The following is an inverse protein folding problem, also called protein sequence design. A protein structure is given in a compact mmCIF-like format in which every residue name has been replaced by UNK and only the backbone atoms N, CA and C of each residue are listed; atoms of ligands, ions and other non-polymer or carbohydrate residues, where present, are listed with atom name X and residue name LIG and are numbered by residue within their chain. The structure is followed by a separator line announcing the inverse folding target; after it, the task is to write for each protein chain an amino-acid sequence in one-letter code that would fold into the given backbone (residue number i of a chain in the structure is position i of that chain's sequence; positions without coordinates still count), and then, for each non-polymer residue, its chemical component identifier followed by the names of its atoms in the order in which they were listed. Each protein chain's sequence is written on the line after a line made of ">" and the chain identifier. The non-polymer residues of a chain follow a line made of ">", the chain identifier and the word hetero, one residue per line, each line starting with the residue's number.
data_IF_768967991994
#
_entry.id   IF_768967991994
#
_cell.length_a   1.000
_cell.length_b   1.000
_cell.length_c   1.000
_cell.angle_alpha   90.00
_cell.angle_beta   90.00
_cell.angle_gamma   90.00
#
_symmetry.space_group_name_H-M   'P 1'
#
loop_
_entity.id
_entity.type
_entity.pdbx_description
1 polymer ?
#
# COMPACT_ATOMS: atom_id res chain seq x y z
N UNK A 1 -19.26 23.54 -11.29
CA UNK A 1 -18.76 23.65 -11.67
C UNK A 1 -17.21 24.10 -10.96
N UNK A 2 -17.14 24.72 -10.83
CA UNK A 2 -15.57 24.45 -10.31
C UNK A 2 -15.52 23.59 -8.90
N UNK A 3 -16.71 22.98 -8.83
CA UNK A 3 -16.07 21.51 -7.67
C UNK A 3 -15.64 20.09 -8.22
N UNK A 4 -15.67 20.10 -9.88
CA UNK A 4 -15.29 19.21 -10.35
C UNK A 4 -13.58 19.19 -10.31
N UNK A 5 -12.96 20.24 -10.44
CA UNK A 5 -11.46 20.41 -9.80
C UNK A 5 -11.21 20.03 -8.99
N UNK A 6 -12.05 20.66 -7.37
CA UNK A 6 -11.96 21.09 -6.48
C UNK A 6 -11.68 19.05 -5.89
N UNK A 7 -12.43 18.59 -6.33
CA UNK A 7 -12.46 17.29 -6.65
C UNK A 7 -11.11 16.44 -6.82
N UNK A 8 -10.86 16.68 -8.13
CA UNK A 8 -9.32 15.93 -8.11
C UNK A 8 -8.15 16.07 -7.07
N UNK A 9 -8.18 17.48 -6.92
CA UNK A 9 -7.52 17.66 -6.08
C UNK A 9 -7.28 17.34 -4.84
N UNK A 10 -8.78 16.84 -4.24
CA UNK A 10 -9.23 16.85 -3.13
C UNK A 10 -8.63 15.33 -2.93
N UNK A 11 -9.43 14.73 -3.73
CA UNK A 11 -8.93 12.80 -3.72
C UNK A 11 -7.29 12.82 -3.44
N UNK A 12 -6.40 13.51 -3.73
CA UNK A 12 -4.93 13.37 -3.48
C UNK A 12 -5.28 13.77 -1.75
N UNK A 13 -5.70 15.07 -1.68
CA UNK A 13 -5.69 15.43 -0.49
C UNK A 13 -6.14 14.41 0.77
N UNK A 14 -7.30 13.58 -0.31
CA UNK A 14 -7.81 12.74 1.17
C UNK A 14 -6.84 11.45 1.45
N UNK A 15 -5.77 11.17 0.53
CA UNK A 15 -4.82 10.13 1.34
C UNK A 15 -3.91 10.53 2.03
N UNK A 16 -4.05 12.30 2.13
CA UNK A 16 -3.07 12.18 3.52
C UNK A 16 -3.88 11.60 4.79
N UNK A 17 -4.94 11.06 5.00
CA UNK A 17 -5.45 11.16 6.03
C UNK A 17 -5.35 9.30 5.92
N UNK A 18 -5.21 9.01 4.97
CA UNK A 18 -4.97 7.44 4.90
C UNK A 18 -4.10 6.81 4.26
N UNK A 19 -3.58 5.57 4.45
CA UNK A 19 -2.64 4.68 3.88
C UNK A 19 -3.53 4.27 2.55
N UNK A 20 -2.39 4.48 1.39
CA UNK A 20 -3.00 3.46 0.27
C UNK A 20 -1.80 2.49 -0.81
N UNK A 21 -2.63 1.22 -0.41
CA UNK A 21 -1.99 0.34 -0.67
C UNK A 21 -1.67 -0.69 -1.71
N UNK A 22 -0.52 0.07 -2.69
CA UNK A 22 -0.62 -0.34 -4.80
C UNK A 22 -0.59 -2.19 -4.64
N UNK A 23 -0.83 -2.88 -5.39
CA UNK A 23 -1.12 -3.83 -5.55
C UNK A 23 -0.75 -4.36 -6.61
N UNK A 24 0.59 -5.47 -6.64
CA UNK A 24 0.74 -5.87 -8.29
C UNK A 24 0.87 -7.08 -8.72
N UNK A 25 0.55 -7.88 -9.52
CA UNK A 25 0.81 -9.05 -10.16
C UNK A 25 -0.03 -10.35 -9.69
N UNK A 26 0.76 -11.05 -8.54
CA UNK A 26 0.12 -11.86 -8.16
C UNK A 26 -0.80 -11.43 -7.28
N UNK A 27 -0.12 -10.78 -6.00
CA UNK A 27 -0.50 -10.27 -4.90
C UNK A 27 -2.01 -9.49 -5.11
N UNK A 28 -2.34 -8.38 -6.56
CA UNK A 28 -3.26 -8.10 -6.96
C UNK A 28 -4.40 -9.64 -7.27
N UNK A 29 -3.80 -10.20 -7.86
CA UNK A 29 -5.07 -10.91 -8.01
C UNK A 29 -5.64 -12.31 -7.04
N UNK A 30 -4.63 -12.22 -6.00
CA UNK A 30 -4.47 -13.16 -4.85
C UNK A 30 -5.89 -12.35 -3.68
N UNK A 31 -5.59 -10.70 -3.86
CA UNK A 31 -6.51 -9.87 -2.91
C UNK A 31 -7.56 -9.97 -4.02
N UNK A 32 -7.72 -9.62 -5.48
CA UNK A 32 -8.63 -9.25 -6.05
C UNK A 32 -9.04 -8.01 -6.64
N UNK A 33 -8.20 -6.85 -5.71
CA UNK A 33 -7.73 -5.76 -5.56
C UNK A 33 -6.70 -4.74 -6.12
N UNK A 34 -6.36 -4.24 -6.75
CA UNK A 34 -5.13 -3.36 -7.55
C UNK A 34 -4.87 -2.57 -6.33
N UNK A 35 -5.23 -1.85 -5.68
CA UNK A 35 -5.24 -0.88 -4.54
C UNK A 35 -6.26 -1.74 -3.20
N UNK A 36 -5.69 -1.00 -1.69
CA UNK A 36 -6.33 -1.06 -0.46
C UNK A 36 -5.97 0.41 -0.01
N UNK A 37 -6.96 0.60 0.66
CA UNK A 37 -6.79 1.73 1.35
C UNK A 37 -7.19 1.40 3.00
N UNK A 38 -6.37 1.80 3.93
CA UNK A 38 -6.10 1.59 5.49
C UNK A 38 -6.85 3.37 6.09
N UNK A 39 -7.67 3.50 6.83
CA UNK A 39 -8.02 4.60 7.28
C UNK A 39 -6.97 4.43 8.91
N UNK A 40 -6.42 4.34 9.20
CA UNK A 40 -5.58 4.19 10.00
C UNK A 40 -5.19 5.41 10.88
N UNK A 41 -5.16 5.58 12.51
CA UNK A 41 -4.82 6.70 13.08
C UNK A 41 -3.23 6.22 13.39
N UNK A 42 -2.84 4.94 13.17
CA UNK A 42 -1.77 4.85 14.17
C UNK A 42 -0.67 4.66 12.79
N UNK A 43 0.50 5.06 13.31
CA UNK A 43 1.54 4.79 11.90
C UNK A 43 1.98 3.48 12.29
N UNK A 44 2.41 2.58 11.25
CA UNK A 44 2.93 1.19 11.35
C UNK A 44 4.20 1.04 11.03
N UNK A 45 5.23 0.06 11.17
CA UNK A 45 6.29 -0.40 10.35
C UNK A 45 5.85 -0.86 9.11
N UNK A 46 6.43 -1.14 7.91
CA UNK A 46 6.22 -2.06 6.62
C UNK A 46 5.80 -3.42 7.21
N UNK A 47 6.98 -3.29 8.60
CA UNK A 47 6.86 -4.86 9.04
C UNK A 47 5.54 -5.75 9.40
N UNK A 48 5.32 -4.91 10.20
CA UNK A 48 3.50 -4.64 10.84
C UNK A 48 2.55 -4.54 9.56
N UNK A 49 2.87 -3.81 9.04
CA UNK A 49 1.85 -4.19 7.49
C UNK A 49 1.90 -5.47 6.40
N UNK A 50 3.26 -5.94 6.85
CA UNK A 50 3.08 -7.61 6.23
C UNK A 50 2.24 -8.36 7.00
N UNK A 51 2.35 -8.15 8.06
CA UNK A 51 1.91 -9.21 8.90
C UNK A 51 0.01 -8.92 8.91
N UNK A 52 -0.34 -7.69 8.93
CA UNK A 52 -1.60 -7.38 8.84
C UNK A 52 -2.56 -7.95 7.74
N UNK A 53 -1.50 -7.72 6.40
CA UNK A 53 -1.83 -8.25 5.21
C UNK A 53 -2.27 -9.84 5.16
N UNK A 54 -0.86 -10.44 5.63
CA UNK A 54 -1.08 -11.74 6.22
C UNK A 54 -2.20 -12.34 6.42
N UNK A 55 -2.31 -11.63 7.53
CA UNK A 55 -4.26 -12.12 8.48
C UNK A 55 -4.87 -11.84 7.73
N UNK A 56 -5.03 -10.82 7.42
CA UNK A 56 -6.47 -10.46 6.66
C UNK A 56 -6.44 -10.80 5.44
N UNK A 57 -5.86 -11.55 4.82
CA UNK A 57 -5.88 -11.95 3.33
C UNK A 57 -5.06 -13.35 2.54
N UNK A 58 -4.34 -13.42 3.92
CA UNK A 58 -3.87 -15.31 3.89
C UNK A 58 -2.93 -14.62 2.88
N UNK A 59 -2.56 -13.93 2.57
CA UNK A 59 -1.14 -14.12 1.75
C UNK A 59 0.51 -14.65 2.49
N UNK A 60 0.41 -15.25 1.25
CA UNK A 60 1.93 -15.97 2.48
C UNK A 60 2.95 -15.77 1.67
N UNK A 61 3.51 -15.30 0.35
CA UNK A 61 4.65 -15.12 0.34
C UNK A 61 5.02 -13.51 -0.05
N UNK A 62 4.37 -12.82 1.67
CA UNK A 62 5.05 -10.98 1.37
C UNK A 62 6.53 -11.12 1.98
N UNK A 63 7.11 -12.20 2.49
CA UNK A 63 8.83 -12.06 2.86
C UNK A 63 9.32 -11.62 1.57
N UNK A 64 9.00 -11.79 0.71
CA UNK A 64 10.01 -12.25 -0.21
C UNK A 64 9.43 -10.66 -1.33
N UNK A 65 8.63 -9.84 -0.94
CA UNK A 65 7.82 -9.01 -1.54
C UNK A 65 8.71 -7.26 -1.07
N UNK A 66 8.95 -6.88 -2.32
CA UNK A 66 9.70 -5.65 -2.13
C UNK A 66 8.94 -4.22 -1.75
N UNK A 67 9.02 -3.40 -1.24
CA UNK A 67 8.22 -2.54 -0.59
C UNK A 67 8.46 -1.05 -0.71
N UNK A 68 8.20 -0.46 -1.37
CA UNK A 68 8.46 1.23 -2.03
C UNK A 68 7.25 2.06 -1.16
N UNK A 69 7.90 2.97 -0.41
CA UNK A 69 6.68 4.02 -0.15
C UNK A 69 6.84 5.42 -0.83
N UNK A 70 6.00 5.85 -1.44
CA UNK A 70 6.13 7.09 -2.31
C UNK A 70 7.32 7.22 -3.13
N UNK A 71 7.46 5.51 -4.10
CA UNK A 71 8.18 5.90 -4.95
C UNK A 71 9.63 5.19 -4.58
N UNK A 72 9.83 5.05 -3.54
CA UNK A 72 11.17 4.78 -2.48
C UNK A 72 11.23 3.97 -2.27
N UNK A 73 12.32 2.69 -2.40
CA UNK A 73 12.36 1.48 -1.52
C UNK A 73 12.61 1.42 -0.59
N UNK A 74 12.18 0.81 0.32
CA UNK A 74 12.23 0.56 2.22
C UNK A 74 12.45 -0.31 2.73
N UNK A 75 13.32 -0.64 3.64
CA UNK A 75 13.20 -2.35 4.71
C UNK A 75 11.98 -1.86 5.72
N UNK A 76 11.95 -3.52 5.98
CA UNK A 76 10.64 -3.70 6.71
C UNK A 76 10.70 -2.88 8.45
N UNK A 77 11.64 -2.37 8.11
CA UNK A 77 12.03 -1.27 9.98
C UNK A 77 11.26 0.21 9.16
N UNK A 78 10.94 0.42 7.85
CA UNK A 78 10.46 1.54 7.49
C UNK A 78 9.16 2.28 8.30
N UNK A 79 8.88 3.22 8.75
CA UNK A 79 7.61 3.54 9.17
C UNK A 79 6.65 4.03 8.57
N UNK A 80 5.40 3.81 8.32
CA UNK A 80 4.75 4.23 6.98
C UNK A 80 3.68 4.98 7.88
N UNK A 81 3.43 6.35 7.27
CA UNK A 81 2.62 7.35 8.00
C UNK A 81 1.01 7.84 7.26
N UNK A 82 0.53 8.26 7.40
CA UNK A 82 -0.49 8.46 7.09
C UNK A 82 -0.34 9.37 6.13
N UNK A 83 -1.14 9.51 4.65
CA UNK A 83 -0.85 10.17 3.47
C UNK A 83 -0.07 9.19 2.31
N UNK A 84 0.81 8.38 2.88
CA UNK A 84 1.20 7.55 2.18
C UNK A 84 1.55 6.85 1.04
N UNK A 85 2.02 6.36 0.00
CA UNK A 85 1.37 5.65 -0.94
C UNK A 85 2.47 4.54 -0.48
N UNK A 86 2.37 2.83 -0.49
CA UNK A 86 2.91 2.40 -0.38
C UNK A 86 2.86 1.14 -1.31
N UNK A 87 3.64 0.59 -2.17
CA UNK A 87 3.66 -0.29 -3.58
C UNK A 87 3.65 -1.58 -2.83
N UNK A 88 3.24 -3.07 -3.15
CA UNK A 88 4.08 -4.30 -2.68
C UNK A 88 4.31 -4.81 -4.12
N UNK A 89 5.71 -4.85 -4.27
CA UNK A 89 6.31 -5.24 -5.61
C UNK A 89 6.72 -6.71 -5.05
N UNK A 90 6.35 -8.10 -5.95
CA UNK A 90 6.57 -9.10 -5.66
C UNK A 90 7.55 -9.18 -6.92
N UNK A 91 8.64 -10.19 -6.43
CA UNK A 91 9.78 -10.41 -7.06
C UNK A 91 9.28 -11.08 -8.09
N UNK A 92 10.20 -10.82 -9.11
CA UNK A 92 9.66 -11.43 -10.73
C UNK A 92 10.18 -12.38 -10.88
N UNK A 93 9.38 -13.55 -11.13
CA UNK A 93 9.54 -15.18 -11.23
C UNK A 93 10.61 -15.33 -12.72
N UNK A 94 11.47 -15.57 -12.87
CA UNK A 94 12.58 -15.85 -13.60
C UNK A 94 12.09 -16.05 -14.98
N UNK A 95 11.51 -16.07 -14.71
CA UNK A 95 10.94 -16.42 -16.30
C UNK A 95 10.90 -16.28 -16.55
#
# INVERSE_FOLDING_TARGET
>A
MKTHHIQKENQRRKNEKMITILLFANLREEVGLDQLIISEKQEMTVGQLKEWLKDSYHLQSLDTVMVAINEEFVTNEEMIKVGDIVALIPPVSGG
#
